data_IF_271122625617
#
_entry.id   IF_271122625617
#
_cell.length_a   1.000
_cell.length_b   1.000
_cell.length_c   1.000
_cell.angle_alpha   90.00
_cell.angle_beta   90.00
_cell.angle_gamma   90.00
#
_symmetry.space_group_name_H-M   'P 1'
#
loop_
_entity.id
_entity.type
_entity.pdbx_description
1 polymer ?
#
# COMPACT_ATOMS: atom_id res chain seq x y z
N UNK A 1 -16.53 12.35 8.02
CA UNK A 1 -15.32 12.42 8.90
C UNK A 1 -15.42 11.49 9.94
N UNK A 2 -14.02 11.44 10.84
CA UNK A 2 -13.42 10.63 11.66
C UNK A 2 -15.06 10.17 13.03
N UNK A 3 -15.61 10.95 13.03
CA UNK A 3 -16.59 11.07 14.33
C UNK A 3 -18.09 10.91 13.24
N UNK A 4 -18.19 11.01 12.48
CA UNK A 4 -19.62 10.76 11.53
C UNK A 4 -19.33 9.68 10.67
N UNK A 5 -20.32 8.64 10.84
CA UNK A 5 -20.45 7.14 10.32
C UNK A 5 -20.29 7.85 8.12
N UNK A 6 -19.75 6.92 7.88
CA UNK A 6 -19.78 7.09 5.80
C UNK A 6 -20.90 7.02 5.41
N UNK A 7 -21.72 7.67 3.97
CA UNK A 7 -22.55 6.83 3.53
C UNK A 7 -22.76 6.28 2.33
N UNK A 8 -23.44 5.08 2.09
CA UNK A 8 -23.45 4.39 0.90
C UNK A 8 -23.45 5.31 -0.15
N UNK A 9 -22.71 4.90 -1.25
CA UNK A 9 -22.24 5.14 -2.50
C UNK A 9 -23.70 4.56 -3.12
N UNK A 10 -24.57 5.45 -4.22
CA UNK A 10 -25.51 4.99 -5.16
C UNK A 10 -25.04 3.58 -5.53
N UNK A 11 -24.25 3.12 -5.52
CA UNK A 11 -23.68 1.82 -6.65
C UNK A 11 -23.15 0.92 -5.97
N UNK A 12 -23.32 1.26 -4.77
CA UNK A 12 -23.05 0.07 -3.80
C UNK A 12 -23.48 -1.30 -3.47
N UNK A 13 -25.04 -0.99 -4.14
CA UNK A 13 -25.88 -2.61 -4.02
C UNK A 13 -26.28 -3.12 -5.67
N UNK A 14 -25.16 -2.63 -6.45
CA UNK A 14 -25.64 -3.44 -7.86
C UNK A 14 -24.82 -5.03 -7.44
N UNK A 15 -25.56 -5.33 -8.46
CA UNK A 15 -25.36 -7.02 -8.96
C UNK A 15 -24.12 -6.94 -8.87
N UNK A 16 -23.59 -8.45 -8.72
CA UNK A 16 -21.98 -9.32 -9.12
C UNK A 16 -21.92 -8.81 -10.33
N UNK A 17 -22.82 -9.82 -11.29
CA UNK A 17 -22.53 -9.49 -12.94
C UNK A 17 -22.76 -8.51 -13.45
N UNK A 18 -23.37 -7.20 -12.56
CA UNK A 18 -23.36 -6.02 -13.31
C UNK A 18 -21.53 -5.21 -12.84
N UNK A 19 -21.28 -5.40 -11.73
CA UNK A 19 -19.77 -4.75 -11.27
C UNK A 19 -18.80 -5.67 -11.96
N UNK A 20 -18.85 -7.58 -12.25
CA UNK A 20 -18.23 -7.88 -12.79
C UNK A 20 -18.08 -7.11 -14.39
N UNK A 21 -18.51 -6.55 -14.69
CA UNK A 21 -18.70 -6.25 -16.56
C UNK A 21 -18.06 -5.00 -16.66
N UNK A 22 -18.70 -4.38 -15.71
CA UNK A 22 -18.20 -2.30 -15.18
C UNK A 22 -16.54 -3.09 -15.40
N UNK A 23 -15.76 -4.08 -14.21
CA UNK A 23 -14.31 -3.99 -13.89
C UNK A 23 -13.70 -4.55 -15.39
N UNK A 24 -14.63 -5.64 -16.08
CA UNK A 24 -13.95 -5.58 -17.41
C UNK A 24 -13.86 -4.53 -17.99
N UNK A 25 -14.84 -3.34 -18.30
CA UNK A 25 -14.94 -2.18 -19.34
C UNK A 25 -13.68 -1.41 -18.52
N UNK A 26 -13.34 -1.30 -17.09
CA UNK A 26 -12.35 -0.70 -16.37
C UNK A 26 -11.03 -1.34 -17.00
N UNK A 27 -10.77 -2.41 -16.73
CA UNK A 27 -9.86 -3.03 -17.64
C UNK A 27 -9.78 -2.61 -18.84
N UNK A 28 -10.38 -2.76 -19.60
CA UNK A 28 -10.00 -2.58 -21.43
C UNK A 28 -10.12 -1.18 -21.10
N UNK A 29 -10.11 -0.49 -20.22
CA UNK A 29 -9.50 1.42 -20.60
C UNK A 29 -10.99 1.83 -21.40
N UNK A 30 -11.97 1.51 -20.97
CA UNK A 30 -13.42 2.25 -21.74
C UNK A 30 -13.41 3.38 -20.89
N UNK A 31 -12.62 3.68 -19.72
CA UNK A 31 -13.64 5.00 -18.39
C UNK A 31 -12.25 5.40 -18.65
N UNK A 32 -12.30 6.93 -18.80
CA UNK A 32 -10.69 7.65 -18.08
C UNK A 32 -10.65 7.54 -16.23
N UNK A 33 -9.46 8.23 -16.38
CA UNK A 33 -9.04 7.89 -15.31
C UNK A 33 -10.13 8.72 -14.22
N UNK A 34 -10.51 8.24 -12.80
CA UNK A 34 -10.99 9.42 -11.93
C UNK A 34 -12.43 9.43 -12.34
N UNK A 35 -12.99 8.56 -13.09
CA UNK A 35 -14.60 8.05 -13.57
C UNK A 35 -14.75 6.81 -13.19
N UNK A 36 -14.17 5.94 -12.89
CA UNK A 36 -14.69 4.67 -12.20
C UNK A 36 -13.48 4.66 -10.81
N UNK A 37 -13.61 3.05 -10.06
CA UNK A 37 -12.92 2.90 -9.08
C UNK A 37 -13.60 1.85 -8.73
N UNK A 38 -12.89 0.35 -8.18
CA UNK A 38 -13.05 -0.83 -7.41
C UNK A 38 -13.08 -0.48 -5.59
N UNK A 39 -14.41 -0.87 -5.60
CA UNK A 39 -14.30 -0.70 -3.91
C UNK A 39 -14.54 -2.10 -3.36
N UNK A 40 -13.60 -2.45 -2.30
CA UNK A 40 -14.01 -3.64 -1.07
C UNK A 40 -15.82 -3.23 -0.45
N UNK A 41 -16.52 -3.79 -0.61
CA UNK A 41 -17.73 -3.69 0.19
C UNK A 41 -17.75 -4.19 1.63
N UNK A 42 -17.72 -3.37 2.48
CA UNK A 42 -16.94 -3.66 4.04
C UNK A 42 -17.90 -3.04 4.91
N UNK A 43 -17.40 -1.36 5.24
CA UNK A 43 -18.97 -1.32 6.00
C UNK A 43 -18.46 0.36 6.11
N UNK A 44 -19.36 1.42 5.87
CA UNK A 44 -19.75 2.26 5.66
C UNK A 44 -19.62 3.20 7.25
N UNK A 45 -20.31 2.36 7.94
CA UNK A 45 -20.48 2.89 9.19
C UNK A 45 -19.12 2.83 10.44
N UNK A 46 -18.36 1.73 9.84
CA UNK A 46 -17.30 1.74 10.39
C UNK A 46 -16.32 2.68 11.25
N UNK A 47 -15.65 2.50 12.38
CA UNK A 47 -15.25 3.73 13.21
C UNK A 47 -13.55 4.16 12.59
N UNK A 48 -13.20 2.71 11.74
CA UNK A 48 -11.70 3.15 11.17
C UNK A 48 -12.00 3.14 9.77
N UNK A 49 -11.18 4.49 9.21
CA UNK A 49 -11.42 4.82 7.74
C UNK A 49 -11.35 3.63 6.85
N UNK A 50 -9.95 2.61 7.16
CA UNK A 50 -9.34 2.00 6.09
C UNK A 50 -10.63 1.01 5.81
N UNK A 51 -11.95 0.61 6.57
CA UNK A 51 -12.66 -0.12 7.00
C UNK A 51 -14.28 0.11 5.70
N UNK A 52 -14.45 1.28 5.54
CA UNK A 52 -15.22 2.38 4.75
C UNK A 52 -15.43 1.91 3.80
N UNK A 53 -15.37 0.84 2.51
CA UNK A 53 -15.31 0.48 1.34
C UNK A 53 -14.32 1.18 0.62
N UNK A 54 -12.83 0.88 1.20
CA UNK A 54 -12.03 1.43 0.57
C UNK A 54 -11.53 0.85 -0.70
N UNK A 55 -10.77 1.87 -1.88
CA UNK A 55 -10.77 1.59 -3.15
C UNK A 55 -9.92 0.23 -3.67
N UNK A 56 -9.84 -0.74 -3.64
CA UNK A 56 -8.77 -1.81 -4.27
C UNK A 56 -8.08 -1.80 -5.37
N UNK A 57 -9.09 -0.94 -6.88
CA UNK A 57 -8.46 -0.95 -8.59
C UNK A 57 -8.74 0.21 -8.57
N UNK A 58 -7.86 1.24 -9.06
CA UNK A 58 -7.79 2.38 -9.70
C UNK A 58 -7.80 2.42 -11.28
N UNK A 59 -8.15 3.47 -11.50
CA UNK A 59 -7.72 4.06 -13.61
C UNK A 59 -6.62 4.32 -13.47
N UNK A 60 -5.40 4.63 -14.45
CA UNK A 60 -4.23 4.95 -14.77
C UNK A 60 -3.74 4.41 -15.39
N UNK A 61 -3.46 5.80 -16.78
CA UNK A 61 -2.87 5.25 -18.01
C UNK A 61 -1.36 6.18 -17.91
N UNK A 62 -0.70 4.91 -17.47
CA UNK A 62 0.82 4.96 -17.66
C UNK A 62 1.53 4.16 -17.43
N UNK A 63 2.63 3.86 -18.48
CA UNK A 63 3.81 3.22 -18.83
C UNK A 63 4.18 2.62 -17.38
N UNK A 64 4.07 1.26 -17.48
CA UNK A 64 5.13 0.45 -16.37
C UNK A 64 6.19 0.03 -17.15
N UNK A 65 7.45 0.00 -16.10
CA UNK A 65 8.79 -0.12 -16.30
C UNK A 65 8.78 -1.39 -16.58
N UNK A 66 7.55 -2.78 -16.17
CA UNK A 66 8.18 -4.35 -16.74
C UNK A 66 6.89 -3.94 -17.68
N UNK A 67 5.52 -3.90 -17.68
CA UNK A 67 4.98 -4.10 -18.23
C UNK A 67 4.24 -3.46 -19.67
N UNK A 68 5.18 -2.31 -19.73
CA UNK A 68 4.61 -0.92 -20.74
C UNK A 68 3.33 -0.37 -20.51
N UNK A 69 2.16 -0.51 -21.04
CA UNK A 69 1.00 0.07 -21.59
C UNK A 69 0.14 -1.10 -21.14
N UNK A 70 0.23 -2.21 -20.84
CA UNK A 70 -0.37 -3.51 -20.88
C UNK A 70 -1.50 -3.10 -19.99
N UNK A 71 -1.64 -2.62 -19.16
CA UNK A 71 -2.34 -2.29 -17.76
C UNK A 71 -3.00 -0.95 -18.09
N UNK A 72 -4.24 -0.54 -17.79
CA UNK A 72 -4.81 0.42 -17.38
C UNK A 72 -5.76 0.86 -15.77
N UNK A 73 -5.38 -0.37 -15.43
CA UNK A 73 -6.20 -0.40 -13.99
C UNK A 73 -4.69 -0.98 -12.99
N UNK A 74 -4.69 -0.11 -11.63
CA UNK A 74 -3.51 -0.56 -10.96
C UNK A 74 -4.39 -0.87 -9.27
N UNK A 75 -3.93 -2.00 -8.81
CA UNK A 75 -4.84 -2.24 -7.77
C UNK A 75 -3.96 -1.20 -6.11
N UNK A 76 -4.64 -1.22 -5.57
CA UNK A 76 -3.74 -0.47 -4.45
C UNK A 76 -3.01 -1.12 -3.22
N UNK A 77 -2.36 0.04 -2.77
CA UNK A 77 -1.38 -0.86 -1.96
C UNK A 77 -1.86 -2.07 -0.91
N UNK A 78 -2.37 -1.57 0.07
CA UNK A 78 -3.64 -1.84 0.60
C UNK A 78 -4.44 -3.57 0.71
N UNK A 79 -4.56 -3.57 -0.83
CA UNK A 79 -5.04 -4.77 -1.56
C UNK A 79 -3.98 -5.35 -1.61
N UNK A 80 -2.81 -4.89 -2.41
CA UNK A 80 -1.78 -5.75 -3.19
C UNK A 80 -0.87 -6.40 -2.03
N UNK A 81 -0.57 -5.75 -1.13
CA UNK A 81 0.56 -5.90 -0.27
C UNK A 81 0.20 -7.47 0.49
N UNK A 82 -0.72 -7.79 1.14
CA UNK A 82 -1.61 -9.10 1.84
C UNK A 82 -1.40 -10.24 0.71
N UNK A 83 -1.99 -10.01 -0.03
CA UNK A 83 -1.99 -10.68 -0.93
C UNK A 83 -0.46 -11.18 -2.14
N UNK A 84 -0.06 -10.17 -2.16
CA UNK A 84 1.83 -10.73 -2.64
C UNK A 84 2.57 -11.37 -1.38
N UNK A 85 2.59 -10.87 -0.43
CA UNK A 85 3.38 -11.42 0.60
C UNK A 85 2.49 -13.44 1.38
N UNK A 86 1.23 -13.64 0.91
CA UNK A 86 0.59 -14.74 0.65
C UNK A 86 0.78 -15.48 -0.43
N UNK A 87 1.34 -15.03 -1.31
CA UNK A 87 1.53 -15.88 -2.24
C UNK A 87 2.96 -16.38 -2.55
N UNK A 88 4.07 -15.21 -1.90
CA UNK A 88 5.32 -15.69 -1.68
C UNK A 88 5.73 -15.99 -0.69
N UNK A 89 4.80 -16.65 0.05
CA UNK A 89 5.08 -17.42 1.61
C UNK A 89 5.31 -16.57 2.58
N UNK A 90 5.30 -15.25 2.42
CA UNK A 90 5.59 -14.61 3.75
C UNK A 90 4.98 -14.78 4.91
N UNK A 91 5.50 -15.00 6.15
CA UNK A 91 5.02 -15.10 7.45
C UNK A 91 4.78 -14.05 8.19
N UNK A 92 5.51 -13.08 7.95
CA UNK A 92 5.76 -11.93 8.87
C UNK A 92 6.22 -10.56 8.00
N UNK A 93 4.51 -10.01 7.54
CA UNK A 93 4.69 -8.57 7.22
C UNK A 93 5.22 -7.76 7.96
N UNK A 94 5.99 -6.77 8.15
CA UNK A 94 7.03 -5.99 8.74
C UNK A 94 6.29 -4.34 8.17
N UNK A 95 6.25 -4.04 9.17
CA UNK A 95 5.64 -2.14 8.98
C UNK A 95 5.80 -0.81 9.87
N UNK A 96 5.89 0.40 9.72
CA UNK A 96 5.79 1.19 10.27
C UNK A 96 4.21 0.94 11.06
N UNK A 97 4.51 1.78 12.41
CA UNK A 97 3.13 1.83 13.13
C UNK A 97 1.96 2.66 12.54
N UNK A 98 2.38 3.70 11.36
CA UNK A 98 1.65 4.46 10.23
C UNK A 98 0.61 2.82 9.64
N UNK A 99 0.86 1.96 9.49
CA UNK A 99 -0.01 0.81 9.26
C UNK A 99 -0.44 0.26 10.35
N UNK A 100 -0.79 0.67 11.61
CA UNK A 100 -1.34 0.38 12.86
C UNK A 100 -3.13 -0.38 12.58
N UNK A 101 -3.47 0.70 11.65
CA UNK A 101 -5.35 0.47 11.80
C UNK A 101 -5.31 -0.37 10.18
N UNK A 102 -4.01 0.21 9.39
CA UNK A 102 -4.50 -1.17 7.77
C UNK A 102 -4.64 -2.64 8.61
N UNK A 103 -3.98 -2.98 9.67
CA UNK A 103 -4.02 -4.20 9.80
C UNK A 103 -5.30 -5.01 9.32
N UNK A 104 -6.55 -4.53 9.86
CA UNK A 104 -7.65 -4.71 9.94
C UNK A 104 -8.11 -4.71 8.74
N UNK A 105 -7.84 -4.01 7.51
CA UNK A 105 -8.35 -4.50 5.96
C UNK A 105 -7.37 -5.24 5.41
N UNK A 106 -6.01 -5.54 5.92
CA UNK A 106 -5.18 -6.36 5.87
C UNK A 106 -5.46 -7.95 5.70
N UNK A 107 -6.03 -8.35 7.28
CA UNK A 107 -6.63 -9.72 7.43
C UNK A 107 -8.21 -9.77 6.70
N UNK A 108 -8.95 -8.44 6.63
CA UNK A 108 -10.22 -8.52 5.74
C UNK A 108 -9.95 -8.98 4.65
N UNK A 109 -8.77 -8.70 4.23
CA UNK A 109 -8.94 -8.81 2.14
C UNK A 109 -8.61 -10.58 2.48
N UNK A 110 -7.38 -11.35 3.34
CA UNK A 110 -6.86 -12.58 2.70
C UNK A 110 -8.21 -13.57 3.80
N UNK A 111 -8.81 -13.18 4.35
CA UNK A 111 -10.00 -13.57 5.00
C UNK A 111 -11.26 -13.55 3.49
N UNK A 112 -11.73 -12.64 2.57
CA UNK A 112 -12.21 -12.56 1.69
C UNK A 112 -11.66 -13.18 0.21
N UNK A 113 -10.88 -13.86 0.36
CA UNK A 113 -10.22 -14.37 -0.96
C UNK A 113 -9.60 -15.85 -1.10
N UNK A 114 -9.48 -16.33 -2.16
CA UNK A 114 -8.99 -17.82 -1.98
C UNK A 114 -7.95 -18.49 -2.42
N UNK A 115 -7.18 -18.01 -1.12
CA UNK A 115 -5.45 -18.39 -0.63
C UNK A 115 -5.49 -19.38 -0.06
N UNK A 116 -3.85 -19.79 -0.36
CA UNK A 116 -3.32 -20.98 0.37
C UNK A 116 -3.36 -20.61 1.46
N UNK A 117 -3.18 -21.44 2.59
CA UNK A 117 -2.80 -21.36 4.27
C UNK A 117 -1.54 -22.27 4.32
N UNK A 118 -0.53 -21.37 5.28
CA UNK A 118 -0.52 -20.58 6.23
C UNK A 118 -0.49 -19.29 5.40
N UNK A 119 -1.78 -17.97 6.55
CA UNK A 119 -1.82 -16.52 5.90
C UNK A 119 -0.46 -15.77 6.67
N UNK A 120 0.00 -14.89 6.18
CA UNK A 120 0.86 -13.85 6.98
C UNK A 120 -0.29 -12.82 7.65
N UNK A 121 1.13 -12.54 8.49
CA UNK A 121 0.53 -11.52 9.56
C UNK A 121 1.22 -10.30 9.88
N UNK A 122 0.80 -9.20 9.68
CA UNK A 122 1.46 -7.66 9.82
C UNK A 122 1.36 -7.42 11.84
N UNK A 123 2.67 -6.78 11.36
CA UNK A 123 3.58 -6.84 12.54
C UNK A 123 4.29 -4.89 11.92
N UNK A 124 3.76 -4.32 13.21
CA UNK A 124 3.87 -3.15 12.97
C UNK A 124 5.01 -2.31 13.88
N UNK A 125 6.36 -1.82 13.78
CA UNK A 125 6.96 -1.26 14.44
C UNK A 125 7.24 0.25 14.67
N UNK A 126 7.66 0.60 15.84
CA UNK A 126 8.25 2.29 15.97
C UNK A 126 9.19 2.48 14.99
N UNK A 127 9.25 3.90 14.66
CA UNK A 127 10.34 4.22 13.85
C UNK A 127 11.64 4.84 14.87
N UNK A 128 12.75 3.88 14.51
CA UNK A 128 13.64 4.26 15.50
C UNK A 128 14.08 6.21 15.26
N UNK A 129 13.93 6.94 16.32
CA UNK A 129 14.51 8.28 16.30
C UNK A 129 16.00 8.35 16.97
N UNK A 130 17.02 8.85 16.02
CA UNK A 130 18.20 9.24 16.89
C UNK A 130 18.24 10.49 17.59
N UNK A 131 18.96 10.57 18.66
CA UNK A 131 19.28 12.50 18.59
C UNK A 131 20.51 12.51 17.62
N UNK A 132 20.28 13.92 17.21
CA UNK A 132 20.90 15.20 16.71
C UNK A 132 21.13 13.95 15.05
N UNK A 133 20.64 13.04 14.95
CA UNK A 133 20.82 12.50 13.63
C UNK A 133 19.06 12.60 12.49
N UNK A 134 19.76 13.29 11.32
CA UNK A 134 18.93 13.34 10.20
C UNK A 134 18.45 11.98 9.74
N UNK A 135 16.98 11.71 10.10
CA UNK A 135 16.61 10.64 9.41
C UNK A 135 15.68 10.51 8.26
N UNK A 136 15.26 11.66 7.65
CA UNK A 136 14.24 12.16 6.97
C UNK A 136 15.82 11.93 4.89
N UNK A 137 14.47 10.83 4.67
CA UNK A 137 14.85 10.06 2.84
C UNK A 137 15.69 11.82 2.38
N UNK A 138 14.89 12.17 1.67
CA UNK A 138 14.51 13.38 0.81
C UNK A 138 15.58 14.42 1.87
N UNK A 139 16.07 14.50 2.56
CA UNK A 139 16.84 15.46 3.15
C UNK A 139 18.40 14.86 3.34
N UNK A 140 18.54 13.53 3.44
CA UNK A 140 19.89 12.26 2.73
C UNK A 140 19.79 12.35 1.83
N UNK A 141 18.96 12.30 0.65
CA UNK A 141 19.22 12.63 -0.80
C UNK A 141 19.93 13.93 -1.15
N UNK A 142 19.55 15.09 -0.77
CA UNK A 142 20.27 16.08 -1.12
C UNK A 142 21.26 16.36 -0.22
N UNK A 143 21.97 15.50 0.81
CA UNK A 143 23.22 15.44 1.30
C UNK A 143 24.19 14.75 -0.12
N UNK A 144 23.62 13.75 -0.66
CA UNK A 144 23.97 13.12 -1.59
C UNK A 144 24.60 13.57 -2.71
N UNK A 145 23.52 14.46 -3.20
CA UNK A 145 22.90 15.16 -4.47
C UNK A 145 24.09 16.60 -4.77
N UNK A 146 24.20 17.13 -3.46
CA UNK A 146 25.17 17.94 -3.41
C UNK A 146 26.63 17.76 -3.10
N UNK A 147 27.28 16.42 -2.83
CA UNK A 147 28.34 15.90 -2.44
C UNK A 147 28.95 15.71 -1.48
N UNK A 148 27.72 16.54 -0.75
CA UNK A 148 28.78 16.26 1.25
C UNK A 148 29.15 15.38 1.37
N UNK A 149 28.47 13.98 1.38
CA UNK A 149 28.92 12.78 1.62
C UNK A 149 29.07 12.05 0.31
N UNK A 150 29.81 10.59 0.00
CA UNK A 150 30.33 9.97 -0.86
C UNK A 150 29.31 9.47 -1.14
N UNK A 151 28.04 8.88 -0.72
CA UNK A 151 26.68 8.22 -1.19
C UNK A 151 25.71 7.51 0.29
N UNK A 152 25.23 6.89 0.11
CA UNK A 152 24.16 6.41 0.65
C UNK A 152 25.10 5.68 1.98
N UNK A 153 26.44 5.02 1.36
CA UNK A 153 27.06 4.18 2.16
C UNK A 153 28.30 4.96 3.01
N UNK A 154 28.24 5.89 3.10
CA UNK A 154 29.22 6.94 3.70
C UNK A 154 29.00 6.74 5.17
N UNK A 155 29.97 6.41 6.04
CA UNK A 155 29.74 6.58 7.60
C UNK A 155 29.17 7.02 8.09
N UNK A 156 28.66 8.48 7.78
CA UNK A 156 28.31 9.14 7.93
C UNK A 156 27.12 9.69 8.25
N UNK A 157 26.54 8.76 7.21
CA UNK A 157 24.43 8.55 6.97
C UNK A 157 23.83 7.13 7.71
N UNK A 158 23.26 7.83 8.54
CA UNK A 158 22.27 6.65 9.39
C UNK A 158 21.36 5.60 8.09
N UNK A 159 22.36 5.24 7.51
CA UNK A 159 21.85 4.31 6.96
C UNK A 159 22.25 2.83 6.99
N UNK A 160 21.85 1.37 6.85
CA UNK A 160 22.57 0.12 7.25
C UNK A 160 23.81 0.28 6.99
N UNK A 161 23.85 0.38 5.47
CA UNK A 161 25.06 0.32 5.07
C UNK A 161 26.75 1.15 5.72
N UNK A 162 26.12 2.60 5.91
CA UNK A 162 26.84 3.48 6.78
C UNK A 162 27.10 3.33 8.15
N UNK A 163 25.86 2.69 9.18
CA UNK A 163 26.09 2.47 10.14
C UNK A 163 27.10 0.91 9.93
N UNK A 164 27.22 -0.13 9.15
CA UNK A 164 28.07 -1.15 9.19
C UNK A 164 29.43 -1.12 9.07
N UNK A 165 29.90 0.31 8.04
CA UNK A 165 30.67 0.63 7.60
C UNK A 165 31.34 1.76 9.08
N UNK A 166 30.93 1.98 9.75
CA UNK A 166 31.41 2.46 11.33
C UNK A 166 31.64 1.93 12.39
N UNK A 167 31.32 0.35 12.18
CA UNK A 167 31.25 -1.06 13.03
C UNK A 167 30.33 -1.49 13.63
N UNK A 168 29.18 -1.06 13.19
CA UNK A 168 27.77 -1.93 14.04
C UNK A 168 27.78 -3.17 13.09
N UNK A 169 27.35 -4.38 13.78
CA UNK A 169 27.20 -5.42 13.18
C UNK A 169 25.77 -6.12 13.41
#
# INVERSE_FOLDING_TARGET
TLTEPGKNSPYRDRTIEENLALFEKMKNGEFAEGKASLRAKIDMASPFMVMRDPVIYRIKFASHHQTGDKWCIYPMYDFTHCISDAIERITHSICTLEFQDNRRLYDWVLDNISIERPLPHQYEFSRLNLEGTLTSKRKLLKLVNDGIVDGWNDPRMPTISGLRRRGYT
#
